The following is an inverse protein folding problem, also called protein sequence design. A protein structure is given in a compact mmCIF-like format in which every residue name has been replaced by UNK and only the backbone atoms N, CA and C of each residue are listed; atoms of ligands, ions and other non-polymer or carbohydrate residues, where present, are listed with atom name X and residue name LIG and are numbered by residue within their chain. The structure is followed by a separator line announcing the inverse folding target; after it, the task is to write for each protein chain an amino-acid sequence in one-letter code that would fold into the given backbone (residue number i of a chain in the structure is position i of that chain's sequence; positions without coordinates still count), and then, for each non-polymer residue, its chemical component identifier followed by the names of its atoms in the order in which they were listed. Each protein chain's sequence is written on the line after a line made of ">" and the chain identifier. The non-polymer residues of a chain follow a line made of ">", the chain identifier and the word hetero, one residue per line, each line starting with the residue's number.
data_IF_486810231249
#
_entry.id   IF_486810231249
#
_cell.length_a   1.000
_cell.length_b   1.000
_cell.length_c   1.000
_cell.angle_alpha   90.00
_cell.angle_beta   90.00
_cell.angle_gamma   90.00
#
_symmetry.space_group_name_H-M   'P 1'
#
loop_
_entity.id
_entity.type
_entity.pdbx_description
1 polymer ?
#
# COMPACT_ATOMS: atom_id res chain seq x y z
N UNK A 1 14.83 9.87 4.85
CA UNK A 1 14.65 8.19 4.80
C UNK A 1 14.88 7.92 6.47
N UNK A 2 14.29 6.53 6.37
CA UNK A 2 13.67 5.89 7.98
C UNK A 2 14.34 4.53 7.60
N UNK A 3 14.14 4.15 6.31
CA UNK A 3 14.76 2.98 5.82
C UNK A 3 14.95 2.69 4.51
N UNK A 4 16.29 2.23 4.29
CA UNK A 4 17.02 2.07 2.85
C UNK A 4 17.69 0.99 2.93
N UNK A 5 17.38 0.00 1.70
CA UNK A 5 18.53 -1.17 1.11
C UNK A 5 18.96 -1.04 0.00
N UNK A 6 20.32 -1.48 0.36
CA UNK A 6 21.05 -1.27 -1.27
C UNK A 6 21.50 -2.38 -1.45
N UNK A 7 21.11 -2.71 -2.93
CA UNK A 7 21.23 -3.96 -3.48
C UNK A 7 21.42 -5.25 -2.88
N UNK A 8 20.48 -5.13 -2.37
CA UNK A 8 20.18 -6.77 -1.33
C UNK A 8 20.06 -7.83 -2.29
N UNK A 9 20.50 -8.86 -2.06
CA UNK A 9 20.19 -9.90 -2.62
C UNK A 9 20.40 -11.22 -1.94
N UNK A 10 20.01 -12.13 -2.26
CA UNK A 10 19.38 -13.28 -1.33
C UNK A 10 19.08 -14.50 -1.94
N UNK A 11 20.01 -15.93 -2.35
CA UNK A 11 19.48 -17.40 -2.86
C UNK A 11 19.71 -17.87 -1.34
N UNK A 12 18.43 -18.67 -1.91
CA UNK A 12 17.79 -19.86 -1.32
C UNK A 12 18.24 -21.46 -2.07
N UNK A 13 18.85 -22.25 -2.10
CA UNK A 13 19.54 -23.52 -2.70
C UNK A 13 19.52 -22.75 -4.16
N UNK A 14 18.43 -23.56 -4.96
CA UNK A 14 18.65 -22.88 -6.50
C UNK A 14 17.68 -22.10 -6.86
N UNK A 15 17.07 -20.76 -5.15
CA UNK A 15 15.95 -20.01 -5.91
C UNK A 15 16.80 -18.64 -5.59
N UNK A 16 17.06 -17.51 -6.27
CA UNK A 16 17.46 -16.69 -6.54
C UNK A 16 16.29 -15.71 -5.98
N UNK A 17 15.83 -15.67 -4.94
CA UNK A 17 14.44 -14.73 -3.93
C UNK A 17 15.16 -13.14 -3.82
N UNK A 18 16.24 -12.54 -4.07
CA UNK A 18 15.99 -11.33 -3.91
C UNK A 18 17.45 -11.00 -4.94
N UNK A 19 17.75 -10.26 -6.10
CA UNK A 19 18.66 -9.84 -7.03
C UNK A 19 18.39 -8.26 -6.98
N UNK A 20 19.32 -7.77 -6.15
CA UNK A 20 20.07 -6.65 -5.94
C UNK A 20 19.14 -5.32 -5.84
N UNK A 21 18.06 -5.89 -4.64
CA UNK A 21 17.09 -4.93 -4.54
C UNK A 21 17.34 -3.71 -3.78
N UNK A 22 16.99 -2.40 -3.81
CA UNK A 22 16.82 -1.54 -3.45
C UNK A 22 15.65 -0.33 -3.56
N UNK A 23 15.64 -0.08 -1.88
CA UNK A 23 13.93 0.53 -1.29
C UNK A 23 14.48 1.38 -1.07
N UNK A 24 13.84 2.67 -0.82
CA UNK A 24 13.99 4.04 0.47
C UNK A 24 12.91 4.48 0.59
N UNK A 25 12.09 4.37 1.91
CA UNK A 25 11.12 4.46 2.48
C UNK A 25 11.63 5.83 3.16
N UNK A 26 10.60 6.90 3.00
CA UNK A 26 10.46 8.40 3.60
C UNK A 26 9.38 7.83 4.72
N UNK A 27 9.99 9.24 5.48
CA UNK A 27 9.86 9.16 7.83
C UNK A 27 8.26 9.39 7.11
N UNK A 28 7.32 9.43 7.75
CA UNK A 28 5.76 9.14 8.33
C UNK A 28 5.14 9.05 6.90
N UNK A 29 5.50 7.89 6.30
CA UNK A 29 4.39 7.82 4.96
C UNK A 29 3.98 6.14 5.07
N UNK A 30 3.22 5.55 4.09
CA UNK A 30 2.75 4.57 4.22
C UNK A 30 3.36 4.09 2.69
N UNK A 31 3.99 3.19 2.85
CA UNK A 31 4.88 2.75 1.52
C UNK A 31 4.58 1.32 1.29
N UNK A 32 4.01 0.90 0.19
CA UNK A 32 3.74 -0.32 -0.66
C UNK A 32 4.70 -1.25 -1.22
N UNK A 33 4.81 -2.55 -0.60
CA UNK A 33 5.87 -3.10 -1.07
C UNK A 33 4.98 -4.29 -1.99
N UNK A 34 5.28 -4.18 -3.49
CA UNK A 34 4.40 -5.28 -4.10
C UNK A 34 4.68 -6.14 -4.92
N UNK A 35 3.68 -6.89 -5.30
CA UNK A 35 4.21 -8.44 -6.50
C UNK A 35 3.69 -9.35 -6.35
N UNK A 36 3.76 -9.81 -7.37
CA UNK A 36 3.16 -10.97 -7.46
C UNK A 36 3.64 -12.71 -6.08
N UNK A 37 3.09 -13.12 -5.70
CA UNK A 37 3.30 -14.34 -4.48
C UNK A 37 4.99 -14.82 -4.86
N UNK A 38 6.01 -15.26 -4.51
CA UNK A 38 7.43 -15.53 -4.83
C UNK A 38 7.99 -14.40 -5.09
N UNK A 39 7.76 -13.07 -5.11
CA UNK A 39 8.23 -12.42 -6.20
C UNK A 39 9.20 -11.65 -5.20
N UNK A 40 9.88 -11.79 -3.86
CA UNK A 40 10.59 -11.51 -2.84
C UNK A 40 10.37 -10.87 -1.78
N UNK A 41 9.19 -9.99 -1.07
CA UNK A 41 8.53 -9.44 -0.80
C UNK A 41 8.71 -9.71 0.66
N UNK A 42 8.02 -10.83 0.98
CA UNK A 42 8.61 -11.74 2.52
C UNK A 42 10.06 -11.89 2.98
N UNK A 43 10.53 -12.15 1.91
CA UNK A 43 12.49 -12.20 2.09
C UNK A 43 12.97 -10.72 2.37
N UNK A 44 12.47 -9.34 1.66
CA UNK A 44 13.28 -8.54 1.92
C UNK A 44 12.41 -8.00 3.48
N UNK A 45 11.18 -8.38 3.36
CA UNK A 45 10.94 -8.12 4.93
C UNK A 45 11.91 -8.77 6.31
N UNK A 46 11.63 -9.99 5.73
CA UNK A 46 12.76 -10.76 6.87
C UNK A 46 14.08 -10.10 6.97
N UNK A 47 14.94 -9.90 6.09
CA UNK A 47 16.15 -9.39 6.04
C UNK A 47 15.58 -8.09 6.75
N UNK A 48 14.92 -7.20 6.82
CA UNK A 48 14.56 -5.88 7.31
C UNK A 48 14.74 -5.96 8.89
N UNK A 49 13.62 -7.01 9.29
CA UNK A 49 14.11 -7.69 10.69
C UNK A 49 14.89 -8.49 11.34
N UNK A 50 15.74 -8.37 10.40
CA UNK A 50 16.63 -9.05 10.84
C UNK A 50 16.79 -10.89 11.28
N UNK A 51 15.83 -11.79 10.78
CA UNK A 51 15.28 -13.09 10.92
C UNK A 51 16.16 -13.42 9.42
N UNK A 52 16.24 -13.42 8.60
CA UNK A 52 17.50 -13.66 7.72
C UNK A 52 18.41 -12.92 7.18
N UNK A 53 19.68 -13.25 7.36
CA UNK A 53 20.90 -12.26 6.80
C UNK A 53 20.71 -12.34 4.98
N UNK A 54 21.23 -11.12 4.44
CA UNK A 54 20.87 -11.18 3.04
C UNK A 54 22.55 -11.44 2.92
N UNK A 55 22.82 -12.06 1.54
CA UNK A 55 24.06 -12.37 0.80
C UNK A 55 25.57 -11.54 0.43
N UNK A 56 24.49 -10.45 0.58
CA UNK A 56 24.87 -9.37 -0.40
C UNK A 56 24.38 -8.08 -0.17
N UNK A 57 24.59 -6.94 0.17
CA UNK A 57 24.03 -5.40 0.06
C UNK A 57 23.79 -4.82 1.64
N UNK A 58 23.36 -3.85 1.76
CA UNK A 58 23.36 -3.71 3.12
C UNK A 58 22.23 -3.02 3.55
N UNK A 59 21.55 -2.80 4.60
CA UNK A 59 20.22 -2.42 4.98
C UNK A 59 20.91 -0.93 6.35
N UNK A 60 20.13 0.03 6.06
CA UNK A 60 20.22 1.35 6.92
C UNK A 60 18.83 1.80 7.43
N UNK A 61 19.12 1.83 8.77
CA UNK A 61 17.64 2.20 9.79
C UNK A 61 17.78 3.82 10.42
N UNK A 62 16.45 4.96 10.18
CA UNK A 62 16.85 5.86 10.87
C UNK A 62 18.60 6.45 10.75
N UNK A 63 19.25 6.45 9.65
CA UNK A 63 20.42 6.94 9.33
C UNK A 63 21.60 6.19 9.77
N UNK A 64 21.44 5.03 10.28
CA UNK A 64 22.71 3.84 10.63
C UNK A 64 22.13 2.69 10.12
N UNK A 65 23.60 2.08 10.15
CA UNK A 65 23.20 0.31 9.26
C UNK A 65 22.83 -0.08 10.63
N UNK A 66 21.68 -1.09 9.77
CA UNK A 66 20.94 -2.06 10.81
C UNK A 66 21.54 -3.03 11.69
N UNK A 67 21.22 -2.31 12.79
CA UNK A 67 21.62 -3.36 13.98
C UNK A 67 20.90 -3.96 14.92
N UNK A 68 21.49 -4.75 15.85
CA UNK A 68 20.30 -6.20 16.67
C UNK A 68 19.36 -4.85 17.51
N UNK A 69 19.39 -3.58 17.91
CA UNK A 69 18.89 -3.00 18.47
C UNK A 69 17.78 -2.36 18.17
N UNK A 70 17.55 -2.08 16.70
CA UNK A 70 16.69 -1.47 16.26
C UNK A 70 15.37 -2.52 16.10
N UNK A 71 15.77 -3.49 16.33
CA UNK A 71 14.02 -4.22 16.72
C UNK A 71 13.53 -3.89 17.51
N UNK A 72 13.58 -3.06 18.10
CA UNK A 72 12.65 -3.14 19.32
C UNK A 72 11.77 -1.44 18.61
N UNK A 73 12.30 -0.73 17.99
CA UNK A 73 11.94 0.44 16.91
C UNK A 73 11.07 -0.68 16.18
N UNK A 74 11.49 -1.43 15.33
CA UNK A 74 10.24 -1.94 14.44
C UNK A 74 9.63 -2.82 14.91
N UNK A 75 8.06 -2.38 14.86
CA UNK A 75 7.23 -3.60 14.19
C UNK A 75 6.90 -4.31 13.81
N UNK A 76 6.78 -5.89 13.61
CA UNK A 76 6.22 -6.44 12.43
C UNK A 76 5.21 -7.52 12.86
N UNK A 77 4.17 -7.47 11.37
CA UNK A 77 2.88 -7.71 11.62
C UNK A 77 3.05 -9.19 10.11
N UNK A 78 3.28 -10.34 10.82
CA UNK A 78 3.74 -11.56 9.79
C UNK A 78 2.27 -11.73 8.95
N UNK A 79 2.31 -12.40 7.91
CA UNK A 79 1.31 -12.77 7.36
C UNK A 79 0.43 -14.01 8.22
N UNK A 80 1.24 -15.21 8.55
CA UNK A 80 1.67 -16.21 9.18
C UNK A 80 1.04 -15.72 11.36
N UNK A 81 0.04 -16.43 11.55
CA UNK A 81 0.16 -16.14 12.98
C UNK A 81 0.76 -16.42 13.63
N UNK A 82 1.77 -15.61 14.68
CA UNK A 82 2.69 -16.18 15.79
C UNK A 82 2.03 -16.35 17.00
N UNK A 83 0.76 -15.95 17.31
CA UNK A 83 -0.02 -16.24 18.60
C UNK A 83 -0.09 -18.03 19.20
N UNK A 84 0.42 -18.05 20.56
CA UNK A 84 0.66 -18.98 20.92
C UNK A 84 -1.38 -19.44 21.70
N UNK A 85 -2.05 -20.44 21.06
CA UNK A 85 -2.86 -21.06 21.14
C UNK A 85 -3.42 -21.18 22.47
N UNK A 86 -2.72 -21.72 23.10
CA UNK A 86 -3.11 -22.27 24.44
C UNK A 86 -2.76 -20.93 25.58
N UNK A 87 -2.52 -19.80 25.01
CA UNK A 87 -2.37 -19.14 26.30
C UNK A 87 -3.99 -17.91 26.37
N UNK A 88 -4.18 -17.25 27.10
CA UNK A 88 -4.85 -15.83 27.27
C UNK A 88 -4.86 -15.17 26.18
N UNK A 89 -5.42 -14.30 25.85
CA UNK A 89 -5.33 -12.92 24.85
C UNK A 89 -4.87 -12.05 25.86
N UNK A 90 -5.25 -11.43 26.96
CA UNK A 90 -4.58 -10.78 28.02
C UNK A 90 -3.05 -11.13 28.17
N UNK A 91 -2.88 -12.42 28.76
CA UNK A 91 -1.42 -12.74 29.07
C UNK A 91 -0.33 -12.95 28.03
N UNK A 92 -0.98 -13.22 26.60
CA UNK A 92 0.02 -12.96 25.44
C UNK A 92 0.41 -11.97 25.10
N UNK A 93 -1.29 -10.52 24.97
CA UNK A 93 -1.02 -9.45 25.35
C UNK A 93 0.22 -8.38 25.47
N UNK A 94 -0.26 -8.98 27.05
CA UNK A 94 0.86 -8.33 28.03
C UNK A 94 2.54 -8.74 27.90
N UNK A 95 2.54 -10.56 27.59
CA UNK A 95 3.95 -10.57 27.35
C UNK A 95 4.78 -10.21 25.96
N UNK A 96 3.98 -10.04 24.78
CA UNK A 96 4.57 -9.31 23.77
C UNK A 96 5.01 -8.23 24.19
N UNK A 97 4.13 -7.31 24.62
CA UNK A 97 4.49 -5.80 24.83
C UNK A 97 5.56 -5.68 25.95
N UNK A 98 5.56 -7.03 26.72
CA UNK A 98 6.91 -6.60 27.57
C UNK A 98 8.10 -7.14 27.02
N UNK A 99 8.14 -8.08 26.11
CA UNK A 99 9.13 -7.89 25.00
C UNK A 99 9.64 -7.02 24.31
N UNK A 100 8.57 -6.15 24.13
CA UNK A 100 8.87 -4.87 23.44
C UNK A 100 9.68 -3.78 24.17
N UNK A 101 9.88 -3.76 25.33
CA UNK A 101 10.39 -3.15 26.35
C UNK A 101 9.71 -2.29 26.79
N UNK A 102 8.18 -2.67 27.29
CA UNK A 102 7.18 -1.49 27.89
C UNK A 102 7.20 -2.39 29.61
N UNK A 103 6.83 -1.21 30.30
CA UNK A 103 6.98 -1.57 31.84
C UNK A 103 5.55 -2.33 31.88
N UNK A 104 5.40 -3.00 33.01
CA UNK A 104 3.59 -3.57 33.20
C UNK A 104 2.83 -2.59 33.01
N UNK A 105 3.23 -1.78 33.99
CA UNK A 105 1.96 -0.73 34.00
C UNK A 105 1.69 0.04 32.69
N UNK A 106 2.43 0.37 31.30
CA UNK A 106 2.74 0.78 30.41
C UNK A 106 1.98 -0.16 29.37
N UNK A 107 2.12 -1.25 29.53
CA UNK A 107 1.37 -2.12 28.73
C UNK A 107 -0.04 -2.38 29.22
N UNK A 108 -0.28 -2.66 30.30
CA UNK A 108 -1.59 -2.54 30.96
C UNK A 108 -2.06 -1.84 30.14
N UNK A 109 -2.11 -0.34 30.54
CA UNK A 109 -2.65 0.73 30.18
C UNK A 109 -2.87 1.14 28.72
N UNK A 110 -1.66 0.64 28.04
CA UNK A 110 -2.07 0.74 26.59
C UNK A 110 -2.85 -0.36 26.07
N UNK A 111 -3.14 -1.51 26.32
CA UNK A 111 -4.02 -2.66 26.00
C UNK A 111 -5.15 -2.00 26.07
N UNK A 112 -5.54 -1.24 27.59
CA UNK A 112 -7.05 -1.68 27.76
C UNK A 112 -7.42 -0.30 26.56
N UNK A 113 -6.43 0.79 26.32
CA UNK A 113 -6.92 1.77 25.18
C UNK A 113 -6.88 0.95 23.61
N UNK A 114 -6.38 0.32 23.71
CA UNK A 114 -6.42 -0.56 22.38
C UNK A 114 -7.81 -1.60 22.02
N UNK A 115 -7.77 -2.16 23.49
CA UNK A 115 -8.90 -3.21 23.40
C UNK A 115 -9.97 -2.46 23.83
N UNK A 116 -10.24 -1.18 23.74
CA UNK A 116 -11.38 -0.50 24.04
C UNK A 116 -11.91 -0.04 23.02
N UNK A 117 -10.62 0.85 22.03
CA UNK A 117 -11.14 1.27 20.66
C UNK A 117 -11.48 -0.06 19.92
N UNK A 118 -11.43 -1.22 19.39
CA UNK A 118 -11.77 -2.12 19.07
C UNK A 118 -12.66 -2.84 19.83
N UNK A 119 -13.31 -2.17 20.91
CA UNK A 119 -14.19 -3.07 21.46
C UNK A 119 -13.94 -4.88 21.72
N UNK A 120 -13.19 -4.74 22.12
CA UNK A 120 -13.04 -6.21 22.46
C UNK A 120 -12.22 -6.73 23.62
N UNK A 121 -12.49 -5.66 24.58
CA UNK A 121 -12.40 -6.12 26.37
C UNK A 121 -12.76 -7.72 26.53
N UNK A 122 -13.84 -7.92 26.42
CA UNK A 122 -14.19 -9.50 26.85
C UNK A 122 -13.74 -10.28 26.27
N UNK A 123 -12.60 -10.14 25.20
CA UNK A 123 -11.61 -10.98 24.99
C UNK A 123 -10.71 -10.78 25.49
N UNK A 124 -10.16 -10.83 26.72
CA UNK A 124 -9.34 -10.62 27.49
C UNK A 124 -8.98 -11.73 28.45
N UNK A 125 -9.86 -12.62 28.57
CA UNK A 125 -10.01 -14.32 29.79
C UNK A 125 -9.88 -15.43 28.48
N UNK A 126 -10.04 -14.76 27.18
CA UNK A 126 -10.50 -16.29 26.22
C UNK A 126 -9.15 -16.95 25.91
N UNK A 127 -8.82 -18.32 25.67
CA UNK A 127 -7.18 -18.24 24.63
C UNK A 127 -7.71 -18.00 23.59
N UNK A 128 -6.41 -18.17 22.80
CA UNK A 128 -6.33 -17.82 21.34
C UNK A 128 -7.26 -18.94 20.44
N UNK A 129 -6.75 -20.20 20.80
CA UNK A 129 -7.92 -20.31 19.97
C UNK A 129 -9.17 -20.77 19.93
N UNK A 130 -9.94 -20.13 21.03
CA UNK A 130 -11.47 -19.55 20.49
C UNK A 130 -11.51 -18.77 19.59
N UNK A 131 -10.06 -17.60 19.35
CA UNK A 131 -10.55 -16.72 18.24
C UNK A 131 -10.46 -17.25 17.40
N UNK A 132 -11.91 -16.57 16.34
CA UNK A 132 -12.10 -16.30 15.11
C UNK A 132 -10.41 -15.59 13.92
N UNK A 133 -10.45 -16.24 12.97
CA UNK A 133 -9.77 -15.69 12.30
C UNK A 133 -9.01 -14.03 12.48
N UNK A 134 -10.76 -13.87 11.98
CA UNK A 134 -10.18 -12.01 12.08
C UNK A 134 -10.13 -11.63 13.49
N UNK A 135 -10.31 -12.30 14.57
CA UNK A 135 -10.22 -11.71 16.10
C UNK A 135 -8.64 -11.97 16.76
N UNK A 136 -7.92 -12.90 15.93
CA UNK A 136 -6.80 -13.31 16.11
C UNK A 136 -5.87 -12.23 15.56
N UNK A 137 -6.07 -11.59 14.04
CA UNK A 137 -5.51 -10.79 13.43
C UNK A 137 -5.88 -9.00 14.04
N UNK A 138 -7.03 -8.47 14.99
CA UNK A 138 -7.18 -7.50 15.61
C UNK A 138 -5.89 -7.77 16.87
N UNK A 139 -6.03 -8.68 17.34
CA UNK A 139 -5.12 -9.11 18.72
C UNK A 139 -3.52 -8.98 17.91
N UNK A 140 -3.43 -9.61 17.26
CA UNK A 140 -2.04 -9.32 16.14
C UNK A 140 -1.39 -8.24 15.69
N UNK A 141 -2.39 -7.32 15.32
CA UNK A 141 -2.21 -5.96 14.83
C UNK A 141 -1.83 -5.55 16.42
N UNK A 142 -2.61 -5.15 17.15
CA UNK A 142 -2.74 -4.20 18.42
C UNK A 142 -0.97 -4.76 19.11
N UNK A 143 -0.79 -5.99 19.49
CA UNK A 143 0.19 -6.22 19.95
C UNK A 143 1.96 -5.40 18.85
N UNK A 144 1.62 -5.79 17.53
CA UNK A 144 2.42 -4.96 17.09
C UNK A 144 3.01 -3.46 17.01
N UNK A 145 1.87 -2.56 17.49
CA UNK A 145 1.62 -1.39 17.19
C UNK A 145 1.84 -0.52 18.66
N UNK A 146 1.64 -1.91 20.06
CA UNK A 146 1.53 -1.07 20.80
C UNK A 146 3.07 -0.51 21.89
N UNK A 147 3.98 -0.73 21.19
CA UNK A 147 4.85 -0.25 21.52
C UNK A 147 5.90 1.17 20.79
N UNK A 148 4.89 1.47 20.18
CA UNK A 148 5.11 2.84 19.65
C UNK A 148 6.56 2.63 18.55
N UNK A 149 6.32 1.56 17.38
CA UNK A 149 7.59 1.54 16.81
C UNK A 149 7.52 2.95 15.69
N UNK A 150 9.24 3.05 15.47
CA UNK A 150 9.26 3.97 14.44
C UNK A 150 8.91 3.76 13.03
N UNK A 151 9.07 2.53 12.83
CA UNK A 151 8.48 1.81 11.55
C UNK A 151 7.87 0.19 11.75
N UNK A 152 6.68 0.41 11.11
CA UNK A 152 5.83 -0.62 11.12
C UNK A 152 5.91 -1.29 9.98
N UNK A 153 6.01 -2.83 9.82
CA UNK A 153 5.65 -3.46 8.66
C UNK A 153 4.33 -4.27 8.70
N UNK A 154 3.67 -4.61 7.97
CA UNK A 154 2.66 -5.26 7.92
C UNK A 154 2.64 -6.58 6.86
N UNK A 155 2.97 -7.36 6.82
CA UNK A 155 2.89 -8.60 5.63
C UNK A 155 1.46 -8.85 5.52
N UNK A 156 0.23 -8.83 4.82
CA UNK A 156 -0.85 -9.29 3.98
C UNK A 156 -1.92 -9.11 5.03
N UNK A 157 -1.76 -7.95 5.43
CA UNK A 157 -2.49 -7.20 6.91
C UNK A 157 -3.90 -7.04 7.19
N UNK A 158 -4.68 -7.39 5.48
CA UNK A 158 -6.04 -7.67 5.40
C UNK A 158 -6.26 -8.72 5.08
N UNK A 159 -5.77 -9.88 4.97
CA UNK A 159 -5.98 -10.86 4.81
C UNK A 159 -6.54 -11.76 6.01
N UNK A 160 -8.34 -12.87 5.59
CA UNK A 160 -8.63 -12.88 6.67
C UNK A 160 -9.48 -12.04 7.77
N UNK A 161 -9.83 -10.28 7.29
CA UNK A 161 -10.95 -9.96 6.90
C UNK A 161 -11.79 -9.30 6.88
N UNK A 162 -12.79 -9.25 7.17
CA UNK A 162 -14.53 -8.56 6.45
C UNK A 162 -13.92 -7.43 5.74
N UNK A 163 -14.97 -6.93 4.83
CA UNK A 163 -14.40 -4.99 4.41
C UNK A 163 -14.54 -4.64 5.71
N UNK A 164 -15.51 -4.78 6.97
CA UNK A 164 -15.72 -3.73 8.20
C UNK A 164 -14.44 -3.41 8.84
N UNK A 165 -13.86 -4.80 9.19
CA UNK A 165 -12.43 -4.77 9.51
C UNK A 165 -11.38 -4.14 8.73
N UNK A 166 -11.36 -4.58 7.51
CA UNK A 166 -10.59 -4.26 6.52
C UNK A 166 -10.49 -2.08 6.93
N UNK A 167 -11.87 -1.51 6.81
CA UNK A 167 -11.55 -0.11 6.87
C UNK A 167 -11.12 0.37 8.38
N UNK A 168 -11.71 -0.39 8.93
CA UNK A 168 -11.12 -0.35 10.76
C UNK A 168 -9.76 -0.03 10.42
N UNK A 169 -8.97 -1.05 10.26
CA UNK A 169 -7.22 -1.58 10.08
C UNK A 169 -6.59 -0.61 9.00
N UNK A 170 -7.60 -0.27 8.36
CA UNK A 170 -6.52 1.11 6.89
C UNK A 170 -7.18 2.19 7.68
N UNK A 171 -8.24 2.71 8.31
CA UNK A 171 -8.22 4.02 9.16
C UNK A 171 -7.00 4.18 10.38
N UNK A 172 -6.67 2.95 11.55
CA UNK A 172 -5.65 2.92 12.22
C UNK A 172 -4.55 3.03 11.88
N UNK A 173 -3.88 2.54 10.04
CA UNK A 173 -2.81 2.79 9.89
C UNK A 173 -2.75 3.82 9.14
N UNK A 174 -3.59 5.11 8.75
CA UNK A 174 -3.44 6.10 8.43
C UNK A 174 -3.27 7.15 9.64
N UNK A 175 -4.19 6.80 10.87
CA UNK A 175 -4.03 7.31 12.01
C UNK A 175 -2.34 7.25 12.52
N UNK A 176 -1.68 6.25 12.79
CA UNK A 176 -0.51 6.13 12.64
C UNK A 176 0.49 7.01 12.18
N UNK A 177 0.25 6.99 10.64
CA UNK A 177 1.18 7.55 9.87
C UNK A 177 1.07 8.89 10.67
N UNK A 178 0.05 9.63 10.64
CA UNK A 178 -0.45 10.71 11.41
C UNK A 178 0.35 11.15 11.93
N UNK A 179 0.53 10.57 13.27
CA UNK A 179 1.50 10.56 14.85
C UNK A 179 2.65 10.51 14.41
N UNK A 180 2.97 9.89 13.06
CA UNK A 180 4.48 9.97 12.90
C UNK A 180 5.10 8.76 12.67
N UNK A 181 4.30 7.44 12.80
CA UNK A 181 4.46 6.57 12.42
C UNK A 181 5.00 6.05 10.96
N UNK A 182 6.02 5.28 10.56
CA UNK A 182 6.57 4.79 8.99
C UNK A 182 5.84 3.39 8.75
N UNK A 183 5.37 3.54 7.59
CA UNK A 183 4.55 2.18 7.45
C UNK A 183 4.89 1.48 6.11
N UNK A 184 5.61 -0.13 6.10
CA UNK A 184 5.46 -0.84 5.29
C UNK A 184 4.49 -1.48 5.34
N UNK A 185 3.75 -1.94 3.99
CA UNK A 185 2.97 -2.46 3.51
C UNK A 185 2.96 -3.27 2.43
N UNK A 186 3.36 -4.56 3.01
CA UNK A 186 2.97 -5.69 1.89
C UNK A 186 1.88 -6.02 1.15
N UNK A 187 1.47 -5.95 -0.14
CA UNK A 187 0.33 -6.45 -0.25
C UNK A 187 0.12 -6.91 -1.76
N UNK A 188 -0.70 -7.80 -2.43
CA UNK A 188 -0.90 -8.16 -4.02
C UNK A 188 -2.95 -7.23 -4.24
N UNK A 189 -3.27 -6.42 -3.44
CA UNK A 189 -4.15 -6.05 -3.14
C UNK A 189 -4.73 -4.35 -3.75
N UNK A 190 -4.30 -4.23 -5.40
CA UNK A 190 -3.75 -2.82 -5.36
C UNK A 190 -5.04 -1.82 -5.30
N UNK A 191 -6.60 -2.31 -4.69
CA UNK A 191 -6.97 -1.38 -4.45
C UNK A 191 -6.63 -0.64 -3.34
N UNK A 192 -6.30 -1.34 -2.37
CA UNK A 192 -6.25 -1.49 -0.75
C UNK A 192 -4.61 0.25 -1.13
N UNK A 193 -3.51 -0.66 -2.52
CA UNK A 193 -2.28 0.53 -2.31
C UNK A 193 -3.12 2.22 -2.76
N UNK A 194 -3.41 1.74 -3.45
CA UNK A 194 -4.33 3.32 -4.09
C UNK A 194 -5.06 4.17 -3.03
N UNK A 195 -5.61 3.43 -2.25
CA UNK A 195 -6.31 4.01 -0.94
C UNK A 195 -5.33 4.50 0.37
N UNK A 196 -4.47 4.09 0.39
CA UNK A 196 -3.61 4.04 1.86
C UNK A 196 -1.98 4.50 1.53
N UNK A 197 -1.39 4.29 0.21
CA UNK A 197 0.02 4.25 -0.14
C UNK A 197 0.17 5.55 -0.26
N UNK A 198 1.61 5.99 0.13
CA UNK A 198 2.25 7.81 -0.48
C UNK A 198 3.02 7.07 -1.50
N UNK A 199 3.99 6.07 -1.41
CA UNK A 199 4.73 5.37 -2.37
C UNK A 199 5.13 3.72 -2.57
N UNK A 200 5.20 3.36 -3.49
CA UNK A 200 5.61 2.30 -3.69
C UNK A 200 6.66 1.69 -3.98
N UNK A 201 7.32 0.48 -3.84
CA UNK A 201 7.86 -0.58 -4.66
C UNK A 201 7.28 -2.18 -5.18
N UNK A 202 7.23 -2.16 -7.24
CA UNK A 202 7.11 -3.09 -7.21
C UNK A 202 8.07 -4.30 -7.52
N UNK A 203 8.18 -5.26 -6.88
CA UNK A 203 9.01 -6.37 -6.91
C UNK A 203 8.59 -7.27 -8.01
N UNK A 204 9.01 -7.63 -9.02
CA UNK A 204 8.90 -9.18 -9.87
C UNK A 204 10.14 -9.78 -10.34
N UNK A 205 9.80 -10.91 -9.97
CA UNK A 205 11.14 -12.08 -10.31
C UNK A 205 12.12 -11.31 -9.81
N UNK A 206 12.04 -11.39 -8.02
CA UNK A 206 13.51 -11.08 -7.42
C UNK A 206 13.91 -9.80 -7.71
N UNK A 207 13.48 -8.50 -8.47
CA UNK A 207 13.90 -7.38 -8.91
C UNK A 207 13.07 -6.13 -8.97
N UNK A 208 13.45 -5.23 -8.65
CA UNK A 208 12.48 -3.75 -8.85
C UNK A 208 12.40 -3.15 -10.12
N UNK A 209 11.14 -3.53 -10.32
CA UNK A 209 10.76 -3.08 -11.83
C UNK A 209 9.86 -1.70 -11.96
N UNK A 210 9.16 -1.15 -10.84
CA UNK A 210 8.93 0.67 -10.60
C UNK A 210 9.01 0.24 -8.87
N UNK A 211 8.98 1.81 -8.90
CA UNK A 211 9.43 2.50 -7.77
C UNK A 211 9.18 3.91 -7.75
N UNK A 212 8.38 4.08 -6.66
CA UNK A 212 7.86 6.21 -7.03
C UNK A 212 6.92 6.26 -6.09
N UNK A 213 6.88 7.75 -5.50
CA UNK A 213 5.26 7.95 -5.28
C UNK A 213 4.00 7.55 -6.04
N UNK A 214 2.97 6.72 -5.45
CA UNK A 214 2.30 6.40 -6.34
C UNK A 214 1.53 7.85 -7.11
N UNK A 215 0.51 8.60 -7.01
CA UNK A 215 0.71 9.64 -7.50
C UNK A 215 0.71 10.14 -8.84
N UNK A 216 2.57 10.15 -8.59
CA UNK A 216 3.45 10.94 -10.15
C UNK A 216 3.31 9.63 -11.57
N UNK A 217 3.47 7.91 -10.16
CA UNK A 217 3.56 7.01 -11.29
C UNK A 217 2.33 7.36 -11.75
N UNK A 218 0.91 7.04 -11.55
CA UNK A 218 -0.16 6.92 -11.92
C UNK A 218 -0.57 7.52 -13.10
N UNK A 219 -0.01 9.08 -13.42
CA UNK A 219 0.10 10.36 -14.04
C UNK A 219 1.03 10.09 -15.51
N UNK A 220 2.45 9.43 -15.07
CA UNK A 220 3.14 8.68 -16.11
C UNK A 220 3.12 7.91 -16.68
N UNK A 221 2.40 7.13 -16.20
CA UNK A 221 1.78 5.98 -17.06
C UNK A 221 0.19 6.06 -17.62
N UNK A 222 -0.19 7.89 -17.15
CA UNK A 222 -1.65 7.89 -18.09
C UNK A 222 -1.04 8.53 -19.60
N UNK A 223 -2.54 8.01 -20.40
CA UNK A 223 -2.14 8.13 -21.91
C UNK A 223 -2.85 9.56 -22.56
N UNK A 224 -3.04 10.11 -21.32
CA UNK A 224 -3.95 11.58 -21.54
C UNK A 224 -4.96 11.80 -22.21
N UNK A 225 -6.16 10.47 -21.63
CA UNK A 225 -7.39 10.01 -22.16
C UNK A 225 -8.31 10.51 -21.17
N UNK A 226 -9.46 12.06 -21.83
CA UNK A 226 -10.11 12.38 -21.08
C UNK A 226 -11.70 11.91 -21.69
N UNK A 227 -12.64 11.88 -20.26
CA UNK A 227 -13.87 11.14 -20.60
C UNK A 227 -14.81 12.37 -20.58
N UNK A 228 -15.23 12.98 -21.19
CA UNK A 228 -16.42 13.95 -21.32
C UNK A 228 -17.81 13.68 -21.10
N UNK A 229 -18.65 13.77 -20.35
CA UNK A 229 -20.06 13.76 -20.48
C UNK A 229 -20.96 14.94 -20.85
N UNK A 230 -21.14 15.20 -21.92
CA UNK A 230 -21.98 16.26 -22.72
C UNK A 230 -23.45 16.36 -23.36
N UNK A 231 -24.16 17.19 -23.26
CA UNK A 231 -25.48 17.52 -24.16
C UNK A 231 -25.45 18.33 -25.21
N UNK A 232 -25.78 17.85 -26.42
CA UNK A 232 -25.47 18.65 -27.99
C UNK A 232 -25.12 17.51 -29.04
N UNK A 233 -24.55 17.83 -30.46
CA UNK A 233 -24.25 17.46 -31.59
C UNK A 233 -23.27 17.16 -30.92
N UNK A 234 -22.28 15.79 -30.98
CA UNK A 234 -21.30 15.23 -31.51
C UNK A 234 -20.47 15.49 -32.44
N UNK A 235 -21.02 16.15 -34.02
CA UNK A 235 -20.26 16.63 -34.81
C UNK A 235 -19.33 18.10 -34.32
N UNK A 236 -19.86 18.91 -33.77
CA UNK A 236 -19.72 20.62 -33.15
C UNK A 236 -18.61 20.18 -32.23
N UNK A 237 -18.50 19.28 -31.95
CA UNK A 237 -17.04 19.28 -31.14
C UNK A 237 -15.83 18.42 -32.40
N UNK A 238 -16.01 17.30 -33.29
CA UNK A 238 -15.21 17.11 -33.71
C UNK A 238 -15.18 18.08 -34.81
N UNK A 239 -15.55 19.10 -35.04
CA UNK A 239 -15.26 20.35 -36.17
C UNK A 239 -14.56 21.19 -35.21
N UNK A 240 -14.56 21.58 -33.85
CA UNK A 240 -14.02 22.07 -33.40
C UNK A 240 -12.58 21.80 -32.55
N UNK A 241 -12.74 20.40 -32.01
CA UNK A 241 -11.10 20.17 -31.98
C UNK A 241 -10.38 20.04 -32.98
N UNK A 242 -9.13 20.24 -32.32
CA UNK A 242 -7.89 20.13 -33.43
C UNK A 242 -7.84 18.90 -33.63
N UNK A 243 -7.92 17.87 -34.63
CA UNK A 243 -7.42 16.84 -35.11
C UNK A 243 -6.02 16.75 -34.87
N UNK A 244 -5.49 17.25 -35.04
CA UNK A 244 -3.32 17.13 -34.53
C UNK A 244 -2.95 16.78 -33.39
N UNK A 245 -4.17 17.58 -32.44
CA UNK A 245 -3.75 17.61 -31.03
C UNK A 245 -4.34 16.54 -30.72
N UNK A 246 -5.85 16.30 -31.00
CA UNK A 246 -6.55 15.78 -30.39
C UNK A 246 -7.20 13.79 -31.09
N UNK A 247 -7.73 13.15 -30.72
CA UNK A 247 -8.35 12.17 -31.03
C UNK A 247 -9.80 11.46 -30.58
N UNK A 248 -10.68 11.48 -30.98
CA UNK A 248 -11.74 10.85 -30.07
C UNK A 248 -11.88 9.40 -30.17
N UNK A 249 -11.76 8.76 -29.24
CA UNK A 249 -11.81 7.29 -29.18
C UNK A 249 -12.59 6.11 -29.26
N UNK A 250 -13.89 7.30 -28.75
CA UNK A 250 -15.15 6.80 -28.71
C UNK A 250 -16.49 7.53 -28.59
N UNK A 251 -17.42 7.37 -28.50
CA UNK A 251 -18.84 7.94 -28.65
C UNK A 251 -19.91 7.25 -28.40
N UNK A 252 -20.66 7.44 -27.01
CA UNK A 252 -21.61 6.50 -26.40
C UNK A 252 -22.71 7.45 -26.25
N UNK A 253 -24.10 6.93 -26.86
CA UNK A 253 -25.25 7.65 -26.71
C UNK A 253 -26.04 7.26 -25.23
N UNK A 254 -25.73 8.07 -23.94
CA UNK A 254 -26.94 7.77 -22.74
C UNK A 254 -27.87 8.40 -22.70
N UNK A 255 -28.92 7.82 -22.06
CA UNK A 255 -30.08 8.14 -21.63
C UNK A 255 -30.22 9.37 -21.56
N UNK A 256 -29.45 10.41 -20.59
CA UNK A 256 -29.60 11.61 -20.26
C UNK A 256 -28.20 12.65 -21.10
N UNK A 257 -27.37 12.12 -21.33
CA UNK A 257 -25.98 12.56 -22.17
C UNK A 257 -25.42 12.17 -23.14
N UNK A 258 -24.24 12.41 -23.44
CA UNK A 258 -23.66 11.76 -24.96
C UNK A 258 -22.15 11.81 -24.07
N UNK A 259 -21.26 10.56 -23.70
CA UNK A 259 -20.26 10.48 -23.09
C UNK A 259 -19.23 10.42 -24.54
N UNK A 260 -18.26 10.49 -24.43
CA UNK A 260 -17.06 11.11 -25.38
C UNK A 260 -15.60 10.47 -24.48
N UNK A 261 -14.88 9.60 -25.39
CA UNK A 261 -13.88 9.56 -24.68
C UNK A 261 -12.36 10.19 -26.32
N UNK A 262 -11.34 10.90 -25.12
CA UNK A 262 -10.48 12.00 -26.20
C UNK A 262 -8.79 12.01 -25.81
N UNK A 263 -8.51 11.23 -26.46
CA UNK A 263 -6.87 11.33 -26.30
C UNK A 263 -6.75 12.84 -26.63
N UNK A 264 -5.53 13.38 -25.77
CA UNK A 264 -4.33 14.35 -26.12
C UNK A 264 -3.15 13.70 -26.44
N UNK A 265 -2.54 14.26 -27.57
CA UNK A 265 -1.24 13.97 -27.43
C UNK A 265 -0.58 14.73 -26.53
N UNK A 266 -0.48 15.76 -26.01
CA UNK A 266 0.46 16.44 -25.01
C UNK A 266 -0.35 16.45 -23.78
N UNK A 267 0.05 16.33 -22.25
CA UNK A 267 -0.58 16.74 -21.33
C UNK A 267 -1.08 18.71 -20.84
N UNK A 268 -0.38 18.89 -21.62
CA UNK A 268 -0.58 20.70 -21.67
C UNK A 268 -1.84 21.19 -22.21
N UNK A 269 -2.09 20.51 -23.46
CA UNK A 269 -3.52 20.54 -24.00
C UNK A 269 -4.95 20.57 -23.08
N UNK A 270 -4.46 20.24 -22.02
CA UNK A 270 -6.27 20.00 -21.37
C UNK A 270 -7.03 21.16 -20.95
N UNK A 271 -6.38 22.37 -20.75
CA UNK A 271 -7.03 23.45 -20.56
C UNK A 271 -7.36 23.82 -21.86
N UNK A 272 -6.96 23.49 -23.26
CA UNK A 272 -7.15 24.07 -24.59
C UNK A 272 -8.10 23.32 -24.61
N UNK A 273 -8.03 21.69 -24.86
CA UNK A 273 -9.70 21.01 -24.97
C UNK A 273 -10.56 21.20 -23.99
N UNK A 274 -10.71 21.74 -22.86
CA UNK A 274 -11.27 21.69 -22.53
C UNK A 274 -12.60 23.26 -22.69
N UNK A 275 -11.55 24.57 -23.36
CA UNK A 275 -12.33 25.45 -23.54
C UNK A 275 -12.81 25.51 -25.51
N UNK A 276 -12.22 24.62 -26.06
CA UNK A 276 -13.09 23.98 -27.15
C UNK A 276 -14.18 23.36 -26.76
N UNK A 277 -14.44 22.11 -25.75
CA UNK A 277 -15.67 21.46 -25.37
C UNK A 277 -16.89 22.64 -24.92
N UNK A 278 -16.39 23.37 -23.97
CA UNK A 278 -17.28 24.22 -23.05
C UNK A 278 -17.71 25.43 -24.60
N UNK A 279 -17.29 25.55 -25.47
CA UNK A 279 -17.45 26.71 -27.02
C UNK A 279 -18.58 25.77 -27.50
N UNK A 280 -18.68 24.48 -27.67
CA UNK A 280 -19.33 23.81 -28.69
C UNK A 280 -20.26 23.26 -27.97
N UNK A 281 -20.49 22.52 -26.66
CA UNK A 281 -21.56 21.98 -26.18
C UNK A 281 -21.71 22.09 -24.77
N UNK A 282 -22.96 21.64 -24.45
CA UNK A 282 -22.92 21.77 -22.68
C UNK A 282 -22.32 20.42 -22.28
N UNK A 283 -20.86 20.83 -21.64
CA UNK A 283 -20.08 19.96 -20.97
C UNK A 283 -20.87 19.65 -19.16
N UNK A 284 -21.24 18.60 -19.43
CA UNK A 284 -22.03 17.77 -18.13
C UNK A 284 -21.00 17.70 -16.73
N UNK A 285 -19.71 16.72 -17.87
CA UNK A 285 -18.30 16.52 -16.67
C UNK A 285 -17.48 16.31 -17.62
N UNK A 286 -16.35 16.82 -17.20
CA UNK A 286 -15.10 16.72 -18.04
C UNK A 286 -13.92 15.79 -16.57
N UNK A 287 -13.34 14.27 -16.95
CA UNK A 287 -12.56 13.92 -15.93
C UNK A 287 -11.69 13.34 -16.61
N UNK A 288 -10.34 13.56 -16.19
CA UNK A 288 -8.68 12.47 -16.57
C UNK A 288 -9.36 11.33 -16.38
N UNK A 289 -8.84 10.24 -17.28
CA UNK A 289 -8.68 9.14 -16.98
C UNK A 289 -7.15 8.25 -16.85
N UNK A 290 -6.80 8.87 -15.16
CA UNK A 290 -5.72 8.01 -14.74
C UNK A 290 -5.74 6.72 -14.66
N UNK A 291 -4.93 5.33 -14.94
CA UNK A 291 -4.77 4.19 -14.82
C UNK A 291 -4.84 3.93 -13.45
N UNK A 292 -6.01 2.61 -12.95
CA UNK A 292 -5.61 2.06 -11.78
C UNK A 292 -4.17 1.76 -11.53
N UNK A 293 -3.75 1.56 -10.35
CA UNK A 293 -2.32 0.95 -9.89
C UNK A 293 -2.72 -0.93 -10.18
N UNK A 294 -3.36 -1.55 -10.58
CA UNK A 294 -4.03 -3.05 -11.25
C UNK A 294 -3.98 -2.53 -12.50
N UNK A 295 -4.23 -1.99 -13.57
CA UNK A 295 -3.79 -1.87 -14.79
C UNK A 295 -1.98 -1.65 -15.27
N UNK A 296 -1.42 -1.05 -14.28
CA UNK A 296 -0.25 -0.59 -14.45
C UNK A 296 0.55 -1.38 -14.01
N UNK A 297 -0.07 -2.29 -12.62
CA UNK A 297 0.49 -3.69 -12.55
C UNK A 297 0.66 -4.70 -13.67
N UNK A 298 -0.58 -4.76 -14.00
CA UNK A 298 -0.76 -6.14 -15.22
C UNK A 298 0.71 -5.17 -16.41
N UNK A 299 0.73 -4.19 -16.55
CA UNK A 299 1.67 -4.03 -17.57
C UNK A 299 2.69 -3.96 -17.63
N UNK A 300 3.43 -3.83 -16.32
CA UNK A 300 4.55 -4.03 -16.08
C UNK A 300 5.15 -5.62 -15.61
N UNK A 301 4.22 -6.65 -15.13
CA UNK A 301 4.63 -7.94 -15.44
C UNK A 301 4.26 -8.15 -16.37
N UNK A 302 3.99 -7.98 -17.32
CA UNK A 302 3.63 -8.78 -18.81
C UNK A 302 4.80 -8.19 -19.33
N UNK A 303 5.17 -7.11 -19.41
CA UNK A 303 6.70 -6.53 -20.14
C UNK A 303 7.95 -6.94 -19.61
N UNK A 304 7.55 -7.15 -18.58
CA UNK A 304 8.94 -8.26 -17.68
C UNK A 304 8.59 -10.29 -18.04
N UNK A 305 7.54 -10.17 -18.78
CA UNK A 305 7.96 -11.49 -19.51
C UNK A 305 8.97 -12.02 -20.34
#
# INVERSE_FOLDING_TARGET
>A
MILQTEKITKQYANHLALDGVSISVPKASVYGLLGPNGAGKTTLIRIINQITAPDSGKVFFDGHELCESDVYSIGYLPEERGLYKKMKVGEQSMYLARLKGLSKHDAEKSLKIWFEKFGIQAWWNKKVEELSKGMAQKIQFIVTILHKPKLLIFDEPFSGFDPINVNLIKNEILNLKNEGATIIFSTHNMSSVEEICDHITLINKSRNILSGQIDEIRRNYGDNIFEVDYRGNADDIKQKIDASSYSVLSNVEQKYFQKMTIKAKNVEEKNTLLSQLISSVEVVNFNEIIPSMNDIFIKMVEADK
#
